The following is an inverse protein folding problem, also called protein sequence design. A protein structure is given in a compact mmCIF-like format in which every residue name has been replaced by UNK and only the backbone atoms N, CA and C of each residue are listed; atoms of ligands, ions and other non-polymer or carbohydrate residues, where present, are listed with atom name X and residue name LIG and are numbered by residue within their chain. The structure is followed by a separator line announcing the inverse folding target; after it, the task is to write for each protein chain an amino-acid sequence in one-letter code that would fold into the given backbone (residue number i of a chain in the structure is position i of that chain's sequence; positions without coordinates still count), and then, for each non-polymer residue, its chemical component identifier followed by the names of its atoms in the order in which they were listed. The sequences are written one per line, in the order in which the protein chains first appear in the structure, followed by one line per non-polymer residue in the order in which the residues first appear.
data_IF_497426784368
#
_entry.id   IF_497426784368
#
_cell.length_a   1.000
_cell.length_b   1.000
_cell.length_c   1.000
_cell.angle_alpha   90.00
_cell.angle_beta   90.00
_cell.angle_gamma   90.00
#
_symmetry.space_group_name_H-M   'P 1'
#
loop_
_entity.id
_entity.type
_entity.pdbx_description
1 polymer ?
#
# COMPACT_ATOMS: atom_id res chain seq x y z
N UNK A 1 -5.80 -0.88 4.66
CA UNK A 1 -5.93 0.82 4.47
C UNK A 1 -6.90 1.06 2.90
N UNK A 2 -6.02 0.61 2.09
CA UNK A 2 -6.81 1.11 0.56
C UNK A 2 -7.70 -0.30 0.34
N UNK A 3 -7.79 -1.63 0.45
CA UNK A 3 -8.90 -3.19 -0.03
C UNK A 3 -9.13 -3.44 1.53
N UNK A 4 -8.87 -2.95 2.76
CA UNK A 4 -9.31 -3.41 4.52
C UNK A 4 -8.06 -4.53 4.27
N UNK A 5 -8.22 -5.08 3.54
CA UNK A 5 -6.99 -6.25 3.97
C UNK A 5 -5.80 -6.94 2.90
N UNK A 6 -4.43 -7.52 3.40
CA UNK A 6 -3.58 -7.70 3.23
C UNK A 6 -4.20 -8.94 1.86
N UNK A 7 -3.19 -8.95 0.78
CA UNK A 7 -3.65 -9.97 -0.26
C UNK A 7 -3.70 -11.12 0.50
N UNK A 8 -3.88 -12.37 -0.15
CA UNK A 8 -4.15 -13.43 -0.19
C UNK A 8 -4.74 -13.67 1.34
N UNK A 9 -5.59 -12.89 2.07
CA UNK A 9 -5.86 -12.97 3.39
C UNK A 9 -6.79 -14.59 3.72
N UNK A 10 -7.71 -14.77 2.70
CA UNK A 10 -8.09 -16.52 2.78
C UNK A 10 -7.49 -17.37 2.85
N UNK A 11 -6.23 -17.64 2.63
CA UNK A 11 -5.74 -18.90 2.36
C UNK A 11 -4.45 -19.30 4.03
N UNK A 12 -4.20 -20.26 3.81
CA UNK A 12 -3.02 -20.78 5.06
C UNK A 12 -1.48 -20.16 4.59
N UNK A 13 -1.20 -19.30 6.16
CA UNK A 13 0.15 -19.28 6.75
C UNK A 13 0.96 -19.77 5.79
N UNK A 14 1.23 -20.72 5.44
CA UNK A 14 2.25 -21.55 4.72
C UNK A 14 2.18 -21.31 3.35
N UNK A 15 0.77 -21.32 2.44
CA UNK A 15 0.28 -20.51 1.37
C UNK A 15 0.67 -19.41 0.79
N UNK A 16 0.52 -18.44 2.02
CA UNK A 16 0.54 -17.39 2.26
C UNK A 16 2.53 -17.10 1.52
N UNK A 17 3.16 -17.42 2.28
CA UNK A 17 4.93 -17.94 2.21
C UNK A 17 4.76 -18.05 0.78
N UNK A 18 4.55 -19.17 0.79
CA UNK A 18 4.50 -20.19 -0.58
C UNK A 18 4.27 -19.17 -1.96
N UNK A 19 3.23 -17.95 -1.69
CA UNK A 19 2.62 -17.18 -2.60
C UNK A 19 4.10 -16.14 -2.90
N UNK A 20 4.11 -15.48 -1.93
CA UNK A 20 5.00 -14.21 -1.76
C UNK A 20 6.53 -14.72 -2.46
N UNK A 21 6.98 -15.96 -2.33
CA UNK A 21 8.01 -16.50 -2.86
C UNK A 21 7.70 -16.53 -4.69
N UNK A 22 7.04 -17.73 -4.95
CA UNK A 22 6.61 -17.95 -6.04
C UNK A 22 5.66 -16.74 -7.40
N UNK A 23 5.25 -16.46 -6.70
CA UNK A 23 4.61 -15.08 -7.81
C UNK A 23 5.15 -13.23 -7.55
N UNK A 24 4.57 -13.32 -8.81
CA UNK A 24 5.02 -11.69 -8.89
C UNK A 24 4.55 -10.88 -7.82
N UNK A 25 4.81 -9.24 -7.53
CA UNK A 25 4.48 -8.36 -6.94
C UNK A 25 2.81 -8.76 -6.65
N UNK A 26 2.40 -8.55 -5.62
CA UNK A 26 0.48 -8.27 -5.51
C UNK A 26 1.07 -6.52 -6.44
N UNK A 27 -0.58 -6.58 -6.87
CA UNK A 27 -0.96 -5.31 -7.38
C UNK A 27 -2.27 -5.13 -6.47
N UNK A 28 -3.06 -3.50 -6.38
CA UNK A 28 -4.70 -3.73 -6.59
C UNK A 28 -5.61 -4.92 -7.44
N UNK A 29 -6.90 -4.94 -6.44
CA UNK A 29 -7.63 -5.82 -7.27
C UNK A 29 -8.31 -5.30 -8.73
N UNK A 30 -8.49 -4.04 -8.33
CA UNK A 30 -9.36 -2.94 -9.37
C UNK A 30 -8.52 -1.81 -9.36
N UNK A 31 -7.22 -1.65 -10.03
CA UNK A 31 -6.07 -0.24 -9.71
C UNK A 31 -7.33 0.80 -10.73
N UNK A 32 -8.11 0.46 -11.77
CA UNK A 32 -8.81 1.59 -12.22
C UNK A 32 -9.87 2.71 -10.82
N UNK A 33 -9.68 1.92 -9.79
CA UNK A 33 -10.58 2.56 -8.77
C UNK A 33 -9.14 3.79 -7.93
N UNK A 34 -8.33 3.61 -8.20
CA UNK A 34 -6.58 4.27 -7.50
C UNK A 34 -6.28 5.30 -8.19
N UNK A 35 -5.83 6.23 -7.89
CA UNK A 35 -4.92 7.36 -8.76
C UNK A 35 -3.64 6.66 -9.22
N UNK A 36 -3.57 6.92 -10.10
CA UNK A 36 -2.09 6.28 -10.45
C UNK A 36 -1.00 6.55 -10.06
N UNK A 37 -0.50 7.92 -9.42
CA UNK A 37 0.25 7.65 -8.26
C UNK A 37 0.46 7.04 -7.13
N UNK A 38 -0.94 6.41 -6.57
CA UNK A 38 -0.94 5.33 -5.67
C UNK A 38 -0.52 3.99 -6.02
N UNK A 39 -0.99 3.52 -7.57
CA UNK A 39 -1.09 2.38 -7.75
C UNK A 39 0.51 2.25 -8.09
N UNK A 40 1.51 3.42 -8.44
CA UNK A 40 2.68 3.28 -8.77
C UNK A 40 3.68 3.13 -7.71
N UNK A 41 2.83 3.89 -6.71
CA UNK A 41 4.08 4.23 -5.56
C UNK A 41 3.90 2.80 -4.61
N UNK A 42 2.59 1.92 -4.44
CA UNK A 42 2.50 1.04 -4.32
C UNK A 42 3.68 -0.28 -4.90
N UNK A 43 3.67 0.06 -6.19
CA UNK A 43 4.38 -1.04 -6.87
C UNK A 43 5.96 -0.56 -7.07
N UNK A 44 6.23 0.90 -6.22
CA UNK A 44 7.55 0.81 -5.71
C UNK A 44 8.12 0.00 -4.98
N UNK A 45 7.26 0.08 -3.70
CA UNK A 45 7.25 -0.36 -2.41
C UNK A 45 7.42 -2.36 -2.48
N UNK A 46 6.85 -2.88 -3.66
CA UNK A 46 6.70 -4.05 -3.55
C UNK A 46 7.54 -4.75 -4.74
N UNK A 47 8.60 -3.73 -4.83
CA UNK A 47 9.84 -4.40 -5.74
C UNK A 47 10.92 -5.66 -4.69
N UNK A 48 10.65 -6.82 -5.58
CA UNK A 48 10.94 -7.86 -5.13
C UNK A 48 12.79 -8.52 -4.86
N UNK A 49 13.64 -7.53 -5.83
CA UNK A 49 15.06 -7.37 -5.91
C UNK A 49 15.07 -6.14 -4.83
N UNK A 50 16.15 -6.87 -3.55
CA UNK A 50 15.99 -5.54 -2.16
C UNK A 50 17.22 -4.09 -2.92
N UNK A 51 18.11 -4.38 -3.97
CA UNK A 51 18.98 -3.67 -4.40
C UNK A 51 18.13 -3.01 -5.52
N UNK A 52 17.32 -3.00 -5.97
CA UNK A 52 15.84 -2.31 -6.93
C UNK A 52 14.88 -1.46 -6.30
N UNK A 53 14.96 -2.09 -4.46
CA UNK A 53 13.31 -1.45 -3.82
C UNK A 53 14.19 -0.28 -3.34
N UNK A 54 13.44 1.24 -3.69
CA UNK A 54 13.73 2.36 -3.33
C UNK A 54 13.51 2.33 -1.19
N UNK A 55 14.47 3.10 -1.31
CA UNK A 55 14.69 3.43 0.44
C UNK A 55 13.55 4.21 0.74
N UNK A 56 13.56 4.72 1.99
CA UNK A 56 12.68 5.01 2.43
C UNK A 56 12.60 6.79 2.43
N UNK A 57 13.81 7.40 1.82
CA UNK A 57 14.00 8.86 1.76
C UNK A 57 13.65 8.77 0.26
N UNK A 58 13.87 8.19 -0.49
CA UNK A 58 13.75 8.06 -1.72
C UNK A 58 12.24 8.05 -1.78
N UNK A 59 11.44 7.57 -1.70
CA UNK A 59 9.68 7.26 -1.12
C UNK A 59 9.27 8.48 -0.86
N UNK A 60 9.93 8.76 0.23
CA UNK A 60 8.87 10.25 0.35
C UNK A 60 9.10 11.43 -0.38
N UNK A 61 10.25 11.53 -1.21
CA UNK A 61 9.83 12.77 -3.00
C UNK A 61 8.95 12.11 -3.51
N UNK A 62 8.36 10.94 -3.48
CA UNK A 62 7.17 10.15 -4.67
C UNK A 62 6.20 11.31 -5.19
N UNK A 63 6.06 11.70 -5.91
CA UNK A 63 4.61 12.54 -6.29
C UNK A 63 3.62 12.25 -5.92
N UNK A 64 3.14 10.73 -5.33
CA UNK A 64 2.22 10.26 -4.29
C UNK A 64 2.36 10.88 -2.53
N UNK A 65 3.49 10.70 -2.24
CA UNK A 65 3.92 11.44 -0.81
C UNK A 65 3.58 12.89 -0.82
N UNK A 66 4.60 13.30 -1.98
CA UNK A 66 5.26 14.73 -1.66
C UNK A 66 3.63 15.73 -2.33
N UNK A 67 2.61 15.32 -3.36
CA UNK A 67 1.14 16.46 -3.90
C UNK A 67 0.62 16.14 -2.37
N UNK A 68 0.84 15.56 -1.37
CA UNK A 68 0.34 15.99 -0.15
C UNK A 68 0.57 16.47 0.57
N UNK A 69 0.00 17.91 0.86
CA UNK A 69 0.43 18.75 2.31
C UNK A 69 0.18 18.07 3.50
N UNK A 70 0.49 18.12 4.29
CA UNK A 70 0.48 17.23 5.88
C UNK A 70 -1.53 17.37 6.54
N UNK A 71 -2.10 16.73 5.74
CA UNK A 71 -3.11 16.85 6.23
C UNK A 71 -3.46 17.32 7.37
N UNK A 72 -4.17 18.11 8.22
CA UNK A 72 -4.77 17.44 9.96
C UNK A 72 -4.85 16.56 10.50
N UNK A 73 -4.07 16.12 10.97
CA UNK A 73 -5.15 14.71 12.04
C UNK A 73 -6.13 14.82 11.93
N UNK A 74 -7.38 15.96 12.21
CA UNK A 74 -8.61 16.05 12.07
C UNK A 74 -9.49 14.78 11.50
N UNK A 75 -9.58 14.58 10.17
CA UNK A 75 -10.07 13.55 9.75
C UNK A 75 -9.84 12.52 10.05
N UNK A 76 -9.05 12.04 10.57
CA UNK A 76 -8.68 10.58 11.05
C UNK A 76 -8.87 10.48 12.45
N UNK A 77 -9.05 11.40 13.24
CA UNK A 77 -10.07 11.93 14.60
C UNK A 77 -11.39 11.90 14.27
N UNK A 78 -11.63 12.35 13.01
CA UNK A 78 -13.05 12.35 12.74
C UNK A 78 -13.91 10.71 12.57
N UNK A 79 -13.52 10.31 11.87
CA UNK A 79 -13.00 8.89 11.41
C UNK A 79 -13.13 7.94 13.14
N UNK A 80 -12.20 8.21 14.03
CA UNK A 80 -12.20 7.45 15.24
C UNK A 80 -13.22 7.25 15.92
N UNK A 81 -14.18 8.82 16.00
CA UNK A 81 -15.18 9.24 16.90
C UNK A 81 -16.43 8.46 15.91
N UNK A 82 -16.16 8.54 14.79
CA UNK A 82 -17.21 7.67 14.15
C UNK A 82 -17.93 6.21 14.53
N UNK A 83 -16.73 5.45 15.02
CA UNK A 83 -16.42 4.05 14.97
C UNK A 83 -16.39 3.90 16.06
N UNK A 84 -16.30 4.96 17.51
CA UNK A 84 -16.44 4.52 18.57
C UNK A 84 -17.81 4.80 19.56
N UNK A 85 -19.31 5.13 18.59
CA UNK A 85 -20.93 5.47 18.87
C UNK A 85 -21.06 4.39 18.24
#
# INVERSE_FOLDING_TARGET
MAEGNPPNRHVTSFDQLLSVIENKPPSFKNPKLWTTQLVDFVAQCLVIDYNQRPDAVTLLWHPFIVAQSPPPAQPLLNLIKQVAN
#
